data_IF_646700094675
#
_entry.id   IF_646700094675
#
_cell.length_a   1.000
_cell.length_b   1.000
_cell.length_c   1.000
_cell.angle_alpha   90.00
_cell.angle_beta   90.00
_cell.angle_gamma   90.00
#
_symmetry.space_group_name_H-M   'P 1'
#
loop_
_entity.id
_entity.type
_entity.pdbx_description
1 polymer ?
#
# COMPACT_ATOMS: atom_id res chain seq x y z
N UNK A 1 5.11 -15.08 13.83
CA UNK A 1 5.44 -13.89 13.01
C UNK A 1 3.90 -12.85 13.58
N UNK A 2 4.23 -12.01 14.94
CA UNK A 2 3.13 -11.01 15.03
C UNK A 2 1.33 -10.95 13.73
N UNK A 3 0.26 -10.91 13.83
CA UNK A 3 -0.58 -10.61 13.06
C UNK A 3 -0.64 -8.89 12.92
N UNK A 4 -0.15 -8.17 13.84
CA UNK A 4 -0.36 -7.09 13.47
C UNK A 4 0.90 -6.51 12.47
N UNK A 5 1.66 -7.29 12.34
CA UNK A 5 2.75 -7.23 11.56
C UNK A 5 2.25 -7.59 9.40
N UNK A 6 1.12 -7.97 9.90
CA UNK A 6 0.77 -8.73 7.82
C UNK A 6 -0.52 -7.48 8.12
N UNK A 7 -0.75 -6.74 8.78
CA UNK A 7 -1.43 -5.81 8.40
C UNK A 7 -0.69 -4.45 8.22
N UNK A 8 0.33 -4.32 8.99
CA UNK A 8 1.46 -3.26 8.49
C UNK A 8 2.05 -2.67 7.02
N UNK A 9 2.50 -4.41 6.69
CA UNK A 9 2.85 -4.56 4.95
C UNK A 9 2.04 -3.62 3.99
N UNK A 10 0.61 -3.77 4.19
CA UNK A 10 -0.22 -2.89 3.02
C UNK A 10 -0.22 -1.88 3.14
N UNK A 11 -0.24 -1.49 4.65
CA UNK A 11 0.08 0.14 4.53
C UNK A 11 1.80 0.80 4.22
N UNK A 12 2.51 -0.25 4.48
CA UNK A 12 3.80 0.51 4.02
C UNK A 12 3.65 0.77 2.41
N UNK A 13 2.88 -0.58 2.03
CA UNK A 13 2.52 0.13 0.18
C UNK A 13 2.11 1.42 0.01
N UNK A 14 0.84 1.53 0.94
CA UNK A 14 -0.24 2.73 0.52
C UNK A 14 0.84 3.88 0.95
N UNK A 15 2.16 3.83 1.73
CA UNK A 15 2.51 5.17 2.06
C UNK A 15 3.75 5.23 1.14
N UNK A 16 3.84 3.96 0.61
CA UNK A 16 5.60 4.38 -0.56
C UNK A 16 4.93 5.12 -2.18
N UNK A 17 3.57 4.56 -2.18
CA UNK A 17 2.93 5.37 -3.43
C UNK A 17 2.36 6.61 -3.29
N UNK A 18 1.83 6.99 -2.00
CA UNK A 18 2.20 8.53 -1.37
C UNK A 18 3.21 9.44 -1.50
N UNK A 19 4.87 8.55 -1.32
CA UNK A 19 5.72 9.15 -1.48
C UNK A 19 6.11 9.60 -2.78
N UNK A 20 5.93 8.65 -3.51
CA UNK A 20 5.91 8.48 -5.00
C UNK A 20 5.43 9.63 -5.88
N UNK A 21 4.19 9.76 -4.95
CA UNK A 21 3.37 10.89 -5.67
C UNK A 21 3.88 12.07 -5.39
N UNK A 22 3.57 12.27 -3.95
CA UNK A 22 4.58 13.50 -3.70
C UNK A 22 6.47 13.93 -3.77
N UNK A 23 7.23 12.68 -4.40
CA UNK A 23 8.05 12.80 -4.83
C UNK A 23 8.56 13.88 -5.76
N UNK A 24 9.44 14.74 -5.25
CA UNK A 24 9.65 16.10 -6.23
C UNK A 24 11.19 15.33 -7.20
N UNK A 25 11.88 14.21 -6.77
CA UNK A 25 12.11 14.00 -7.80
C UNK A 25 11.33 13.65 -9.36
N UNK A 26 11.76 14.53 -10.14
CA UNK A 26 11.47 14.97 -11.78
C UNK A 26 11.93 13.35 -12.53
N UNK A 27 12.75 12.84 -12.00
CA UNK A 27 13.35 12.19 -12.87
C UNK A 27 12.89 11.30 -13.23
N UNK A 28 11.68 10.41 -13.09
CA UNK A 28 11.17 9.19 -13.36
C UNK A 28 9.71 9.48 -13.01
N UNK A 29 8.94 10.29 -14.47
CA UNK A 29 7.88 10.71 -14.83
C UNK A 29 6.86 9.56 -15.21
N UNK A 30 7.57 8.35 -15.22
CA UNK A 30 7.06 6.86 -15.52
C UNK A 30 6.45 6.41 -14.05
N UNK A 31 7.44 6.31 -13.33
CA UNK A 31 7.30 5.22 -11.89
C UNK A 31 5.79 6.39 -11.54
N UNK A 32 6.36 7.63 -11.37
CA UNK A 32 5.06 8.95 -10.69
C UNK A 32 4.22 8.48 -11.70
N UNK A 33 3.65 8.06 -12.70
CA UNK A 33 2.38 7.71 -13.27
C UNK A 33 1.83 6.31 -12.63
N UNK A 34 2.82 5.60 -12.26
CA UNK A 34 2.25 4.37 -11.43
C UNK A 34 2.25 4.14 -10.50
N UNK A 35 2.31 5.38 -9.45
CA UNK A 35 1.77 5.90 -8.33
C UNK A 35 1.18 5.24 -7.22
N UNK A 36 -0.20 5.08 -8.25
CA UNK A 36 -1.57 4.95 -7.96
C UNK A 36 -1.91 3.19 -8.22
N UNK A 37 -0.90 2.85 -8.62
CA UNK A 37 -0.90 1.12 -8.36
C UNK A 37 -0.62 1.05 -7.65
N UNK A 38 0.66 1.45 -6.85
CA UNK A 38 1.19 0.52 -5.43
C UNK A 38 0.25 1.66 -4.12
N UNK A 39 -0.76 2.17 -4.57
CA UNK A 39 -2.01 2.30 -3.53
C UNK A 39 -3.05 1.70 -3.46
N UNK A 40 -3.70 1.30 -5.06
CA UNK A 40 -4.55 0.58 -4.75
C UNK A 40 -4.33 -0.69 -4.36
N UNK A 41 -2.80 -1.61 -5.13
CA UNK A 41 -2.52 -2.84 -4.13
C UNK A 41 -2.37 -3.08 -3.01
N UNK A 42 -1.87 -1.65 -2.04
CA UNK A 42 -1.78 -1.87 -0.82
C UNK A 42 -2.95 -1.70 0.19
N UNK A 43 -3.82 -0.81 -0.75
CA UNK A 43 -5.42 -0.99 -0.39
C UNK A 43 -6.26 -1.89 -0.02
N UNK A 44 -6.10 -2.69 -1.17
CA UNK A 44 -6.54 -4.10 -1.56
C UNK A 44 -6.34 -4.83 -0.52
N UNK A 45 -4.94 -4.99 -0.10
CA UNK A 45 -4.08 -6.10 0.46
C UNK A 45 -4.16 -5.63 1.89
N UNK A 46 -4.96 -4.61 2.54
CA UNK A 46 -5.55 -3.99 3.86
C UNK A 46 -6.75 -4.43 3.95
N UNK A 47 -7.76 -4.48 3.14
CA UNK A 47 -8.88 -5.15 3.03
C UNK A 47 -9.05 -6.03 3.11
N UNK A 48 -8.61 -6.69 2.26
CA UNK A 48 -8.57 -8.31 2.14
C UNK A 48 -8.08 -8.87 3.72
N UNK A 49 -7.20 -8.04 4.22
CA UNK A 49 -6.13 -8.96 5.57
C UNK A 49 -7.53 -8.37 6.41
N UNK A 50 -8.30 -7.04 6.37
CA UNK A 50 -9.17 -6.88 7.43
C UNK A 50 -10.59 -7.92 7.33
N UNK A 51 -11.15 -8.14 6.36
CA UNK A 51 -11.97 -9.07 5.83
C UNK A 51 -12.00 -10.54 6.26
N UNK A 52 -10.72 -10.81 6.23
CA UNK A 52 -9.61 -12.16 6.82
C UNK A 52 -10.02 -12.24 8.38
N UNK A 53 -9.60 -10.90 8.71
CA UNK A 53 -9.73 -11.08 10.42
C UNK A 53 -10.97 -10.77 10.79
N UNK A 54 -12.15 -9.92 10.33
CA UNK A 54 -13.13 -10.02 10.53
C UNK A 54 -14.24 -11.19 10.62
N UNK A 55 -14.01 -12.04 9.51
CA UNK A 55 -14.82 -12.84 8.69
C UNK A 55 -14.73 -14.26 9.51
N UNK A 56 -13.09 -14.39 9.93
CA UNK A 56 -12.78 -15.89 10.63
C UNK A 56 -12.19 -15.68 11.91
N UNK A 57 -12.27 -14.57 12.56
CA UNK A 57 -12.35 -14.60 14.08
C UNK A 57 -14.25 -14.49 14.94
#
# INVERSE_FOLDING_TARGET
MNEYFKIFVPLLGVVFGLIIKYSKLNQNKEIKRYWWVFVILGFLGFIFRISNYILFD
#
